data_IF_177984572040
#
_entry.id   IF_177984572040
#
_cell.length_a   1.000
_cell.length_b   1.000
_cell.length_c   1.000
_cell.angle_alpha   90.00
_cell.angle_beta   90.00
_cell.angle_gamma   90.00
#
_symmetry.space_group_name_H-M   'P 1'
#
loop_
_entity.id
_entity.type
_entity.pdbx_description
1 polymer ?
#
# COMPACT_ATOMS: atom_id res chain seq x y z
N UNK A 1 61.11 -12.23 0.26
CA UNK A 1 60.40 -11.89 0.42
C UNK A 1 59.41 -11.15 0.13
N UNK A 2 59.48 -11.84 0.01
CA UNK A 2 58.65 -11.30 -0.11
C UNK A 2 57.70 -11.78 -0.38
N UNK A 3 57.53 -11.76 -0.61
CA UNK A 3 56.71 -11.52 -1.08
C UNK A 3 55.29 -11.37 -0.68
N UNK A 4 55.29 -11.87 0.09
CA UNK A 4 54.60 -12.15 0.81
C UNK A 4 54.46 -10.84 1.21
N UNK A 5 54.70 -9.78 0.23
CA UNK A 5 54.31 -9.00 0.82
C UNK A 5 53.04 -9.07 0.13
N UNK A 6 52.84 -9.16 -0.40
CA UNK A 6 51.35 -8.75 -1.40
C UNK A 6 50.57 -9.62 -0.53
N UNK A 7 50.81 -9.82 0.18
CA UNK A 7 50.56 -10.83 1.02
C UNK A 7 49.87 -9.72 1.74
N UNK A 8 49.38 -8.50 2.44
CA UNK A 8 48.63 -7.60 2.85
C UNK A 8 47.40 -7.39 2.19
N UNK A 9 47.12 -8.08 1.02
CA UNK A 9 45.93 -7.58 0.70
C UNK A 9 45.09 -9.15 1.09
N UNK A 10 45.57 -10.05 1.39
CA UNK A 10 45.08 -11.34 1.36
C UNK A 10 44.95 -10.77 2.97
N UNK A 11 45.09 -10.11 3.80
CA UNK A 11 44.95 -10.29 5.38
C UNK A 11 43.57 -10.35 5.45
N UNK A 12 42.72 -9.72 4.59
CA UNK A 12 41.14 -9.69 4.80
C UNK A 12 40.43 -11.28 4.37
N UNK A 13 40.50 -12.46 5.61
CA UNK A 13 40.05 -13.40 5.45
C UNK A 13 38.72 -13.28 4.55
N UNK A 14 38.38 -14.25 3.46
CA UNK A 14 37.11 -14.63 2.62
C UNK A 14 36.17 -14.33 3.41
N UNK A 15 35.37 -15.00 4.93
CA UNK A 15 34.34 -15.36 5.48
C UNK A 15 34.52 -14.20 5.61
N UNK A 16 35.17 -12.97 6.28
CA UNK A 16 34.82 -11.74 6.90
C UNK A 16 34.47 -10.85 5.79
N UNK A 17 35.18 -11.25 4.44
CA UNK A 17 34.52 -10.02 3.08
C UNK A 17 33.31 -10.58 3.18
N UNK A 18 32.94 -11.71 3.05
CA UNK A 18 31.25 -12.69 2.63
C UNK A 18 30.64 -11.64 3.35
N UNK A 19 30.70 -11.79 4.38
CA UNK A 19 29.62 -11.53 5.46
C UNK A 19 29.83 -9.64 5.61
N UNK A 20 30.60 -9.17 5.58
CA UNK A 20 30.96 -7.47 4.88
C UNK A 20 29.65 -7.13 3.86
N UNK A 21 29.85 -8.43 2.74
CA UNK A 21 29.08 -8.00 1.40
C UNK A 21 27.49 -8.37 1.97
N UNK A 22 27.09 -9.49 2.30
CA UNK A 22 25.80 -9.69 2.68
C UNK A 22 25.12 -8.71 3.78
N UNK A 23 25.72 -8.33 5.02
CA UNK A 23 25.08 -7.12 5.73
C UNK A 23 25.55 -6.15 4.34
N UNK A 24 25.55 -5.57 4.12
CA UNK A 24 25.50 -4.05 3.03
C UNK A 24 24.51 -4.45 2.11
N UNK A 25 24.37 -5.54 1.90
CA UNK A 25 23.16 -5.65 0.97
C UNK A 25 21.98 -5.83 1.39
N UNK A 26 21.84 -6.77 2.98
CA UNK A 26 20.54 -6.76 4.09
C UNK A 26 20.42 -4.98 4.34
N UNK A 27 21.16 -4.30 4.37
CA UNK A 27 20.95 -2.67 5.00
C UNK A 27 20.57 -1.98 3.25
N UNK A 28 20.60 -2.51 2.45
CA UNK A 28 20.78 -1.62 1.42
C UNK A 28 18.72 -2.21 0.99
N UNK A 29 18.27 -3.31 1.07
CA UNK A 29 17.17 -3.87 1.12
C UNK A 29 15.89 -2.99 1.67
N UNK A 30 16.87 -2.99 3.47
CA UNK A 30 15.86 -2.44 4.98
C UNK A 30 15.74 -1.41 4.29
N UNK A 31 16.92 -0.22 3.83
CA UNK A 31 16.37 0.93 3.63
C UNK A 31 16.19 1.51 2.43
N UNK A 32 15.50 0.65 1.13
CA UNK A 32 14.87 1.05 0.51
C UNK A 32 13.91 0.50 0.16
N UNK A 33 12.68 0.49 0.78
CA UNK A 33 11.60 -0.27 1.08
C UNK A 33 10.59 0.53 -0.06
N UNK A 34 10.55 1.53 -0.33
CA UNK A 34 10.21 1.60 -1.80
C UNK A 34 10.75 1.21 -3.38
N UNK A 35 11.34 0.21 -2.93
CA UNK A 35 11.71 -0.83 -4.08
C UNK A 35 10.59 -1.55 -4.34
N UNK A 36 9.88 -1.59 -3.58
CA UNK A 36 8.54 -2.54 -3.93
C UNK A 36 8.94 -4.52 -3.44
N UNK A 37 10.07 -4.47 -2.90
CA UNK A 37 10.14 -6.03 -2.47
C UNK A 37 9.40 -6.03 -1.40
N UNK A 38 9.23 -5.06 -0.75
CA UNK A 38 8.35 -5.54 1.06
C UNK A 38 7.23 -5.05 0.09
N UNK A 39 6.71 -4.48 -1.18
CA UNK A 39 5.47 -3.87 -1.32
C UNK A 39 4.76 -4.79 -1.38
N UNK A 40 4.48 -5.48 -0.32
CA UNK A 40 2.84 -6.29 0.04
C UNK A 40 1.63 -5.78 -0.44
N UNK A 41 1.50 -5.09 -1.77
CA UNK A 41 0.44 -4.46 -2.06
C UNK A 41 -0.89 -5.12 -1.20
N UNK A 42 -1.14 -4.69 -0.26
CA UNK A 42 -2.27 -5.77 1.24
C UNK A 42 -3.55 -5.39 0.65
N UNK A 43 -4.25 -7.10 0.54
CA UNK A 43 -5.58 -6.79 1.27
C UNK A 43 -5.52 -6.61 2.67
N UNK A 44 -6.60 -6.00 2.64
CA UNK A 44 -7.09 -5.79 4.42
C UNK A 44 -8.87 -5.72 4.48
N UNK A 45 -9.25 -6.19 5.73
CA UNK A 45 -10.62 -6.34 5.90
C UNK A 45 -10.45 -5.15 7.22
N UNK A 46 -11.72 -4.14 6.67
CA UNK A 46 -12.40 -3.46 7.76
C UNK A 46 -13.46 -3.49 8.29
N UNK A 47 -14.09 -3.49 9.53
CA UNK A 47 -15.37 -3.15 10.46
C UNK A 47 -15.35 -2.03 10.49
N UNK A 48 -14.68 -1.13 10.41
CA UNK A 48 -14.93 0.21 10.88
C UNK A 48 -14.57 1.21 9.61
N UNK A 49 -14.76 2.93 10.05
CA UNK A 49 -14.40 3.81 8.78
C UNK A 49 -12.63 3.67 9.02
N UNK A 50 -12.78 3.79 7.53
CA UNK A 50 -10.71 3.44 7.50
C UNK A 50 -10.34 4.71 6.29
N UNK A 51 -9.21 4.88 6.46
CA UNK A 51 -8.29 5.51 5.15
C UNK A 51 -7.23 4.84 5.02
N UNK A 52 -7.01 4.42 3.64
CA UNK A 52 -6.19 3.76 3.10
C UNK A 52 -5.30 4.42 3.06
N UNK A 53 -3.73 3.60 3.47
CA UNK A 53 -2.47 3.68 3.76
C UNK A 53 -1.73 3.09 2.54
N UNK A 54 -0.57 3.70 2.10
CA UNK A 54 0.34 3.44 1.27
C UNK A 54 1.05 2.04 0.88
N UNK A 55 0.33 0.94 1.87
CA UNK A 55 0.65 0.10 1.85
C UNK A 55 -0.50 -0.74 1.07
N UNK A 56 -2.01 -0.05 1.20
CA UNK A 56 -3.27 -0.95 0.71
C UNK A 56 -3.68 -1.25 -0.52
N UNK A 57 -3.87 -2.24 -1.13
CA UNK A 57 -4.30 -1.85 -2.29
C UNK A 57 -5.76 -2.32 -2.75
N UNK A 58 -6.06 -3.37 -1.72
CA UNK A 58 -7.42 -3.86 -1.68
C UNK A 58 -8.11 -4.02 -0.60
N UNK A 59 -8.90 -2.85 0.47
CA UNK A 59 -9.91 -3.00 1.17
C UNK A 59 -11.56 -3.69 1.24
N UNK A 60 -11.57 -5.14 1.77
CA UNK A 60 -12.51 -5.55 2.07
C UNK A 60 -13.34 -4.81 3.46
N UNK A 61 -14.33 -4.15 2.94
CA UNK A 61 -15.44 -3.65 3.51
C UNK A 61 -16.52 -4.28 4.47
N UNK A 62 -16.16 -4.56 5.64
CA UNK A 62 -17.17 -5.35 6.46
C UNK A 62 -18.50 -4.59 7.08
N UNK A 63 -19.66 -4.15 7.02
CA UNK A 63 -19.75 -3.22 7.76
C UNK A 63 -21.38 -3.85 8.48
N UNK A 64 -21.13 -5.01 8.54
CA UNK A 64 -22.23 -5.56 9.37
C UNK A 64 -22.29 -5.27 10.56
N UNK A 65 -21.48 -5.30 10.99
CA UNK A 65 -20.77 -4.62 12.80
C UNK A 65 -21.19 -3.35 13.00
N UNK A 66 -22.05 -2.23 12.06
CA UNK A 66 -21.95 -0.85 11.50
C UNK A 66 -23.15 -0.30 11.17
N UNK A 67 -23.17 0.88 11.62
CA UNK A 67 -24.83 1.30 10.53
C UNK A 67 -24.18 1.56 9.04
N UNK A 68 -22.93 2.13 9.13
CA UNK A 68 -22.43 2.85 7.98
C UNK A 68 -20.62 2.30 8.29
N UNK A 69 -20.39 1.86 7.03
CA UNK A 69 -18.47 2.26 7.17
C UNK A 69 -18.30 2.60 5.70
N UNK A 70 -17.39 4.09 6.53
CA UNK A 70 -16.97 4.80 5.53
C UNK A 70 -15.33 5.37 5.32
N UNK A 71 -15.07 4.57 3.97
CA UNK A 71 -13.53 4.70 3.58
C UNK A 71 -13.44 6.10 2.94
N UNK A 72 -13.10 6.90 3.29
CA UNK A 72 -12.17 8.39 3.18
C UNK A 72 -10.67 8.01 2.36
N UNK A 73 -11.04 8.18 0.82
CA UNK A 73 -9.60 8.12 0.28
C UNK A 73 -8.68 8.71 0.62
N UNK A 74 -7.52 8.00 0.50
CA UNK A 74 -6.19 9.47 0.67
C UNK A 74 -6.12 10.16 -0.41
N UNK A 75 -5.61 11.33 0.19
CA UNK A 75 -4.92 12.47 -1.01
C UNK A 75 -4.56 12.17 -2.12
N UNK A 76 -5.14 13.18 -3.11
CA UNK A 76 -4.63 12.68 -4.59
C UNK A 76 -3.40 12.82 -4.86
N UNK A 77 -2.91 14.24 -3.83
CA UNK A 77 -1.86 14.44 -4.19
C UNK A 77 -0.43 13.23 -3.38
N UNK A 78 -1.30 12.50 -2.57
CA UNK A 78 -0.39 11.65 -1.62
C UNK A 78 -0.06 10.38 -2.63
N UNK A 79 -0.88 10.17 -3.56
CA UNK A 79 -1.38 8.75 -3.87
C UNK A 79 -1.77 8.42 -5.65
N UNK A 80 -0.70 9.36 -6.43
CA UNK A 80 -0.71 9.83 -7.74
C UNK A 80 -0.24 8.16 -8.42
N UNK A 81 -1.22 8.28 -9.58
CA UNK A 81 -1.18 7.15 -10.03
C UNK A 81 -1.08 5.72 -9.75
N UNK A 82 -1.84 5.73 -8.78
CA UNK A 82 -2.43 4.65 -7.71
C UNK A 82 -3.38 4.05 -8.63
N UNK A 83 -3.62 2.18 -7.61
CA UNK A 83 -5.18 2.05 -8.40
C UNK A 83 -5.39 1.45 -6.89
N UNK A 84 -6.33 1.53 -6.45
CA UNK A 84 -7.10 1.20 -5.06
C UNK A 84 -8.40 0.59 -4.70
N UNK A 85 -8.68 -0.25 -4.74
CA UNK A 85 -10.08 -1.23 -4.89
C UNK A 85 -10.77 -1.44 -3.46
N UNK A 86 -11.87 -1.00 -3.63
CA UNK A 86 -12.86 -1.10 -1.97
C UNK A 86 -13.68 -1.81 -2.19
N UNK A 87 -14.19 -3.10 -1.86
CA UNK A 87 -15.07 -3.97 -2.15
C UNK A 87 -15.82 -4.24 -0.99
N UNK A 88 -17.05 -4.51 -0.79
CA UNK A 88 -18.24 -4.54 0.31
C UNK A 88 -18.16 -6.18 0.14
N UNK A 89 -18.16 -6.88 1.34
CA UNK A 89 -17.97 -8.33 1.64
C UNK A 89 -19.07 -8.87 2.52
N UNK A 90 -19.53 -7.95 3.32
CA UNK A 90 -21.27 -8.54 4.03
C UNK A 90 -22.36 -8.43 3.24
N UNK A 91 -23.15 -9.06 3.87
CA UNK A 91 -24.35 -8.95 3.00
C UNK A 91 -25.65 -7.90 3.98
N UNK A 92 -25.10 -7.48 4.99
CA UNK A 92 -26.23 -6.64 5.40
C UNK A 92 -26.25 -5.31 4.64
N UNK A 93 -27.46 -4.35 4.96
CA UNK A 93 -28.26 -3.37 4.21
C UNK A 93 -27.17 -2.42 4.67
N UNK A 94 -26.33 -2.66 5.53
CA UNK A 94 -25.49 -1.42 5.81
C UNK A 94 -24.80 -0.86 4.61
N UNK A 95 -24.79 0.29 4.48
CA UNK A 95 -23.99 1.07 3.46
C UNK A 95 -22.71 1.43 3.46
N UNK A 96 -21.37 0.94 2.66
CA UNK A 96 -20.55 1.22 2.73
C UNK A 96 -20.51 2.32 1.56
N UNK A 97 -19.26 3.61 2.20
CA UNK A 97 -19.44 4.41 1.39
C UNK A 97 -18.14 4.54 1.10
N UNK A 98 -17.57 5.20 -0.22
CA UNK A 98 -16.21 5.60 -0.61
C UNK A 98 -16.47 7.46 -0.61
N UNK A 99 -15.21 8.05 0.34
CA UNK A 99 -15.34 9.39 0.47
C UNK A 99 -14.18 9.92 -0.15
N UNK A 100 -14.18 11.20 -0.99
CA UNK A 100 -12.78 11.69 -1.51
C UNK A 100 -12.65 12.77 0.03
N UNK A 101 -11.29 12.87 -0.50
CA UNK A 101 -10.36 13.36 0.78
C UNK A 101 -10.77 15.34 0.93
N UNK A 102 -11.12 15.72 1.78
CA UNK A 102 -11.95 16.72 1.85
C UNK A 102 -12.64 17.43 0.90
N UNK A 103 -12.49 18.02 -0.15
CA UNK A 103 -13.11 18.40 -1.52
C UNK A 103 -13.04 17.75 -2.96
N UNK A 104 -11.75 16.57 -2.49
CA UNK A 104 -11.77 16.14 -3.39
C UNK A 104 -12.89 15.14 -4.14
N UNK A 105 -13.21 14.77 -5.76
CA UNK A 105 -14.36 13.94 -5.82
C UNK A 105 -14.05 12.73 -6.50
N UNK A 106 -14.95 11.95 -6.80
CA UNK A 106 -14.97 10.32 -7.25
C UNK A 106 -16.07 10.80 -8.60
N UNK A 107 -15.61 10.58 -9.63
CA UNK A 107 -16.43 11.03 -10.99
C UNK A 107 -17.09 11.76 -10.59
N UNK A 108 -16.78 13.20 -10.33
CA UNK A 108 -17.36 14.78 -10.10
C UNK A 108 -17.71 14.25 -8.74
N UNK A 109 -18.73 13.63 -8.15
CA UNK A 109 -19.11 13.31 -6.76
C UNK A 109 -18.17 13.11 -5.46
N UNK A 110 -18.70 13.75 -4.49
CA UNK A 110 -17.62 14.01 -2.96
C UNK A 110 -18.27 12.20 -2.94
N UNK A 111 -19.53 11.72 -2.95
CA UNK A 111 -19.12 10.58 -2.28
C UNK A 111 -19.52 9.57 -3.21
N UNK A 112 -19.73 8.25 -3.26
CA UNK A 112 -20.51 6.80 -3.36
C UNK A 112 -20.69 5.96 -2.85
N UNK A 113 -22.06 5.22 -2.90
CA UNK A 113 -22.17 4.20 -1.59
C UNK A 113 -22.73 3.05 -2.54
N UNK A 114 -22.74 1.97 -1.70
CA UNK A 114 -23.57 0.49 -2.01
C UNK A 114 -24.08 -0.22 -0.83
N UNK A 115 -24.88 -0.86 -1.23
CA UNK A 115 -25.52 -1.71 0.33
C UNK A 115 -25.24 -2.96 -0.66
N UNK A 116 -24.81 -3.20 -1.31
CA UNK A 116 -24.69 -4.84 -2.61
C UNK A 116 -23.23 -5.75 -2.18
N UNK A 117 -24.15 -6.59 -1.70
CA UNK A 117 -23.01 -7.55 -1.24
C UNK A 117 -22.02 -8.11 -2.21
N UNK A 118 -20.88 -8.11 -2.29
CA UNK A 118 -19.51 -7.89 -3.26
C UNK A 118 -19.47 -6.94 -4.39
N UNK A 119 -20.28 -6.19 -4.14
CA UNK A 119 -19.76 -4.66 -5.25
C UNK A 119 -18.53 -4.24 -4.79
N UNK A 120 -17.81 -3.87 -6.29
CA UNK A 120 -16.52 -3.58 -5.45
C UNK A 120 -16.54 -2.30 -6.83
N UNK A 121 -15.60 -1.04 -6.25
CA UNK A 121 -14.97 0.12 -6.84
C UNK A 121 -13.82 -0.03 -7.15
N UNK A 122 -12.88 0.09 -8.40
CA UNK A 122 -11.93 0.05 -8.53
C UNK A 122 -11.41 1.34 -9.13
N UNK A 123 -10.18 2.10 -8.06
CA UNK A 123 -10.08 3.13 -8.32
C UNK A 123 -9.50 3.79 -8.81
N UNK A 124 -8.83 4.96 -9.65
CA UNK A 124 -7.80 5.41 -9.80
C UNK A 124 -7.56 6.93 -9.53
N UNK A 125 -6.13 7.42 -9.75
CA UNK A 125 -6.60 8.71 -9.39
C UNK A 125 -5.07 9.03 -10.45
N UNK A 126 -5.56 10.85 -11.26
CA UNK A 126 -4.62 11.04 -12.38
C UNK A 126 -3.85 12.48 -10.85
N UNK A 127 -3.72 12.35 -9.87
CA UNK A 127 -3.35 13.34 -9.29
C UNK A 127 -4.02 14.64 -8.56
N UNK A 128 -5.08 14.88 -9.48
CA UNK A 128 -6.32 16.00 -9.63
C UNK A 128 -7.91 15.40 -8.57
N UNK A 129 -8.21 13.94 -9.10
CA UNK A 129 -9.66 13.40 -8.99
C UNK A 129 -9.21 12.10 -8.57
N UNK A 130 -10.16 11.47 -8.15
CA UNK A 130 -9.93 10.01 -8.20
C UNK A 130 -11.60 9.59 -9.46
N UNK A 131 -11.33 8.45 -10.06
CA UNK A 131 -12.28 7.87 -11.37
C UNK A 131 -12.33 6.30 -10.95
N UNK A 132 -13.66 5.89 -11.03
CA UNK A 132 -13.81 4.39 -11.04
C UNK A 132 -13.77 3.79 -12.54
N UNK A 133 -12.94 2.74 -12.52
CA UNK A 133 -12.67 1.87 -14.13
C UNK A 133 -13.31 1.31 -14.12
#
# INVERSE_FOLDING_TARGET
MTVSNFTPVRKIPPQASQREIVDSVNSIITNFPQFGFRDHRGICTVTANYTPTEGDWTILADASATTTLVVTLPAVASYPWRTLNVKKIDSSAHPVIIDGNAAETIDGAATKSTTTQYFSWQLHTDGAAWYIL
#
